data_IF_702798189442
#
_entry.id   IF_702798189442
#
_cell.length_a   1.000
_cell.length_b   1.000
_cell.length_c   1.000
_cell.angle_alpha   90.00
_cell.angle_beta   90.00
_cell.angle_gamma   90.00
#
_symmetry.space_group_name_H-M   'P 1'
#
loop_
_entity.id
_entity.type
_entity.pdbx_description
1 polymer ?
#
# COMPACT_ATOMS: atom_id res chain seq x y z
N UNK A 1 -11.81 -0.65 -11.58
CA UNK A 1 -11.08 -0.48 -10.97
C UNK A 1 -9.43 -1.64 -11.08
N UNK A 2 -8.54 -0.96 -11.10
CA UNK A 2 -7.11 -1.84 -11.90
C UNK A 2 -6.24 -1.97 -10.46
N UNK A 3 -6.18 -3.13 -10.57
CA UNK A 3 -4.90 -4.22 -9.16
C UNK A 3 -3.61 -2.92 -9.47
N UNK A 4 -3.03 -2.30 -8.62
CA UNK A 4 -1.69 -2.06 -8.84
C UNK A 4 -0.48 -2.57 -8.69
N UNK A 5 -0.53 -2.98 -7.41
CA UNK A 5 0.52 -4.23 -6.75
C UNK A 5 -0.27 -4.87 -5.46
N UNK A 6 0.23 -6.28 -5.37
CA UNK A 6 0.11 -6.98 -4.44
C UNK A 6 1.44 -7.37 -3.46
N UNK A 7 1.62 -7.23 -1.83
CA UNK A 7 2.78 -7.36 -0.90
C UNK A 7 2.64 -8.02 -0.07
N UNK A 8 3.10 -9.18 0.29
CA UNK A 8 3.26 -9.72 1.98
C UNK A 8 4.48 -8.64 2.62
N UNK A 9 4.06 -8.57 3.56
CA UNK A 9 4.44 -7.19 4.14
C UNK A 9 5.79 -7.86 5.55
N UNK A 10 6.98 -7.13 4.76
CA UNK A 10 8.06 -7.65 5.54
C UNK A 10 8.17 -7.04 6.89
N UNK A 11 9.04 -7.36 8.30
CA UNK A 11 9.43 -6.75 8.83
C UNK A 11 9.66 -5.42 9.23
N UNK A 12 10.68 -5.00 7.65
CA UNK A 12 10.28 -3.51 7.34
C UNK A 12 9.47 -2.92 7.15
N UNK A 13 8.73 -3.55 6.14
CA UNK A 13 7.04 -2.63 5.94
C UNK A 13 6.51 -2.37 7.26
N UNK A 14 5.97 -3.19 8.31
CA UNK A 14 5.17 -2.94 9.57
C UNK A 14 6.36 -2.02 10.51
N UNK A 15 7.26 -1.98 9.96
CA UNK A 15 7.71 -1.34 11.14
C UNK A 15 8.40 0.39 10.91
N UNK A 16 8.25 0.28 9.84
CA UNK A 16 8.96 1.48 9.03
C UNK A 16 8.35 2.38 7.76
N UNK A 17 8.22 1.65 6.82
CA UNK A 17 7.52 2.09 5.66
C UNK A 17 7.31 0.85 3.98
N UNK A 18 6.29 0.93 3.64
CA UNK A 18 6.19 0.04 2.83
C UNK A 18 6.83 0.41 1.33
N UNK A 19 7.91 -1.00 0.83
CA UNK A 19 8.31 -0.40 0.00
C UNK A 19 7.51 -1.47 -1.59
N UNK A 20 7.31 -0.74 -2.26
CA UNK A 20 6.47 -0.86 -3.65
C UNK A 20 6.98 -1.11 -4.54
N UNK A 21 6.57 -1.97 -5.63
CA UNK A 21 7.43 -2.10 -7.08
C UNK A 21 7.74 -0.85 -7.63
N UNK A 22 8.81 -0.97 -8.29
CA UNK A 22 9.34 0.15 -9.02
C UNK A 22 8.04 0.71 -10.48
N UNK A 23 7.81 -0.33 -10.88
CA UNK A 23 6.49 -0.49 -12.15
C UNK A 23 5.64 0.02 -11.49
N UNK A 24 5.25 -0.01 -10.27
CA UNK A 24 4.07 0.93 -9.81
C UNK A 24 4.19 2.28 -9.61
N UNK A 25 5.74 2.96 -9.98
CA UNK A 25 5.62 4.21 -9.97
C UNK A 25 4.88 5.22 -10.42
N UNK A 26 4.61 5.21 -11.92
CA UNK A 26 3.96 5.48 -13.22
C UNK A 26 2.49 5.55 -12.40
N UNK A 27 1.97 4.87 -11.80
CA UNK A 27 0.44 4.75 -11.42
C UNK A 27 0.31 6.20 -10.18
N UNK A 28 1.02 6.55 -9.40
CA UNK A 28 1.45 7.40 -8.61
C UNK A 28 1.15 8.37 -9.05
N UNK A 29 1.66 8.83 -9.98
CA UNK A 29 2.08 10.22 -10.80
C UNK A 29 3.75 10.40 -10.47
N UNK A 30 4.49 9.71 -10.22
CA UNK A 30 5.90 9.74 -9.61
C UNK A 30 6.35 10.18 -10.98
N UNK A 31 7.13 11.29 -10.90
CA UNK A 31 8.73 11.00 -11.86
C UNK A 31 9.51 10.71 -11.01
N UNK A 32 10.53 10.32 -12.18
CA UNK A 32 11.61 9.72 -11.36
C UNK A 32 12.47 10.67 -10.55
N UNK A 33 12.31 12.30 -11.24
CA UNK A 33 12.50 13.35 -10.47
C UNK A 33 11.92 13.87 -9.14
N UNK A 34 10.74 13.65 -9.03
CA UNK A 34 10.01 13.81 -7.81
C UNK A 34 10.03 13.02 -6.74
N UNK A 35 10.49 13.73 -5.58
CA UNK A 35 11.32 14.05 -4.16
C UNK A 35 10.26 12.84 -3.47
N UNK A 36 8.92 13.07 -3.40
CA UNK A 36 7.84 12.57 -3.14
C UNK A 36 6.12 13.13 -3.49
N UNK A 37 5.18 12.25 -3.68
CA UNK A 37 3.82 12.51 -4.08
C UNK A 37 3.06 12.10 -3.01
N UNK A 38 2.12 13.06 -2.11
CA UNK A 38 0.84 12.69 -1.64
C UNK A 38 -0.23 12.19 -1.81
N UNK A 39 -0.94 11.08 -1.60
CA UNK A 39 -2.31 10.66 -2.45
C UNK A 39 -3.07 9.84 -1.17
N UNK A 40 -4.22 9.73 -1.68
CA UNK A 40 -5.10 9.51 -1.00
C UNK A 40 -5.85 7.96 -1.10
N UNK A 41 -6.20 7.25 -0.37
CA UNK A 41 -6.27 5.89 -0.22
C UNK A 41 -7.75 5.14 0.59
N UNK A 42 -8.94 4.64 -0.10
CA UNK A 42 -9.64 4.47 0.73
C UNK A 42 -9.73 2.77 1.62
N UNK A 43 -9.42 2.51 2.32
CA UNK A 43 -9.38 0.98 3.23
C UNK A 43 -10.83 0.47 2.87
N UNK A 44 -10.94 -0.48 1.87
CA UNK A 44 -11.66 -1.84 1.39
C UNK A 44 -13.18 -2.06 2.18
N UNK A 45 -12.36 -1.91 3.57
CA UNK A 45 -12.82 -2.97 4.82
C UNK A 45 -13.94 -1.76 5.91
N UNK A 46 -12.99 -0.92 5.83
CA UNK A 46 -13.79 0.44 6.75
C UNK A 46 -14.36 1.80 6.00
N UNK A 47 -14.28 1.73 5.02
CA UNK A 47 -14.65 3.08 4.07
C UNK A 47 -13.64 4.16 4.37
N UNK A 48 -12.67 4.10 5.35
CA UNK A 48 -11.70 5.05 5.72
C UNK A 48 -10.41 5.29 5.31
N UNK A 49 -10.42 7.18 4.45
CA UNK A 49 -9.84 7.02 3.81
C UNK A 49 -8.35 7.68 4.58
N UNK A 50 -7.54 7.13 4.05
CA UNK A 50 -5.96 6.93 4.40
C UNK A 50 -4.91 7.93 3.44
N UNK A 51 -4.45 9.03 4.47
CA UNK A 51 -3.79 9.97 3.48
C UNK A 51 -2.20 9.47 3.70
N UNK A 52 -2.10 9.11 2.38
CA UNK A 52 -0.24 8.33 2.02
C UNK A 52 0.94 9.47 1.78
N UNK A 53 2.18 9.19 1.41
CA UNK A 53 3.16 9.37 1.07
C UNK A 53 3.87 8.62 0.02
N UNK A 54 3.96 8.59 -0.90
CA UNK A 54 5.40 7.90 -1.68
C UNK A 54 6.05 8.53 -2.27
N UNK A 55 7.30 8.22 -2.04
CA UNK A 55 8.55 8.63 -1.68
C UNK A 55 9.77 7.90 -2.56
N UNK A 56 10.30 8.65 -3.35
CA UNK A 56 11.44 7.40 -4.57
C UNK A 56 12.82 8.03 -3.81
N UNK A 57 13.65 6.91 -3.44
CA UNK A 57 15.42 7.22 -3.12
C UNK A 57 15.75 8.08 -4.65
N UNK A 58 16.82 8.47 -4.93
CA UNK A 58 17.32 9.50 -5.30
C UNK A 58 18.71 9.31 -5.28
N UNK A 59 19.14 8.24 -4.25
CA UNK A 59 20.59 7.46 -4.43
C UNK A 59 20.86 5.98 -4.65
N UNK A 60 21.61 5.64 -5.52
CA UNK A 60 22.02 4.42 -6.45
C UNK A 60 21.66 4.31 -7.99
N UNK A 61 21.61 2.98 -8.15
CA UNK A 61 21.19 2.33 -9.59
C UNK A 61 19.49 2.57 -9.80
N UNK A 62 18.77 2.14 -8.64
CA UNK A 62 17.38 1.76 -8.62
C UNK A 62 17.13 2.91 -7.78
N UNK A 63 16.08 3.64 -8.18
CA UNK A 63 15.00 3.96 -7.49
C UNK A 63 13.88 3.75 -6.78
N UNK A 64 13.91 3.33 -5.34
CA UNK A 64 13.13 1.89 -5.19
C UNK A 64 12.12 3.32 -4.51
N UNK A 65 10.72 2.96 -4.60
CA UNK A 65 9.49 3.69 -3.96
C UNK A 65 9.33 3.01 -2.84
N UNK A 66 8.98 4.10 -2.20
CA UNK A 66 7.98 3.53 -0.49
C UNK A 66 7.44 4.68 -0.29
N UNK A 67 6.00 3.51 0.52
CA UNK A 67 4.97 4.67 1.13
C UNK A 67 5.47 4.73 2.17
N UNK A 68 5.54 5.73 3.12
CA UNK A 68 6.28 6.47 4.02
C UNK A 68 5.36 6.82 4.73
N UNK A 69 5.20 8.69 4.82
CA UNK A 69 3.79 8.73 5.60
C UNK A 69 2.97 8.52 5.38
N UNK A 70 1.65 8.54 6.76
CA UNK A 70 0.92 7.69 7.02
C UNK A 70 1.01 6.04 7.37
N UNK A 71 1.90 5.46 6.69
CA UNK A 71 2.06 4.34 6.67
C UNK A 71 2.09 3.14 7.83
N UNK A 72 3.07 3.93 9.01
CA UNK A 72 3.12 3.13 10.38
C UNK A 72 1.94 3.47 10.70
N UNK A 73 1.09 4.82 10.78
CA UNK A 73 -0.12 4.79 11.64
C UNK A 73 -1.18 3.99 11.28
N UNK A 74 -1.33 3.74 9.96
CA UNK A 74 -1.75 2.30 9.53
C UNK A 74 -2.20 1.62 9.92
N UNK A 75 -0.66 0.22 9.82
CA UNK A 75 -0.16 -0.73 10.23
C UNK A 75 -0.56 -0.94 11.45
N UNK A 76 -0.54 0.25 12.55
CA UNK A 76 -0.51 0.23 13.79
C UNK A 76 -2.82 0.20 14.31
N UNK A 77 -2.84 1.20 13.39
CA UNK A 77 -4.62 0.97 13.36
C UNK A 77 -4.61 -0.29 13.25
N UNK A 78 -4.74 -0.57 12.09
CA UNK A 78 -4.99 -2.40 11.12
C UNK A 78 -4.73 -3.51 12.52
N UNK A 79 -3.50 -3.32 12.97
CA UNK A 79 -2.95 -4.23 13.77
C UNK A 79 -2.12 -5.02 13.21
N UNK A 80 -1.36 -4.38 11.84
CA UNK A 80 -0.86 -5.84 10.95
C UNK A 80 0.56 -6.08 11.38
N UNK A 81 0.68 -7.24 10.93
CA UNK A 81 1.98 -7.95 11.05
C UNK A 81 2.19 -8.43 9.86
N UNK A 82 4.06 -9.08 10.21
CA UNK A 82 4.74 -9.51 9.45
C UNK A 82 3.95 -11.33 8.87
N UNK A 83 3.50 -10.86 7.28
CA UNK A 83 3.00 -12.03 6.71
C UNK A 83 1.43 -11.47 5.90
N UNK A 84 1.07 -10.34 6.68
CA UNK A 84 -0.40 -9.79 6.81
C UNK A 84 0.27 -9.58 4.98
N UNK A 85 -1.02 -9.55 4.19
CA UNK A 85 -1.41 -9.02 2.27
C UNK A 85 -1.93 -8.09 2.42
N UNK A 86 -0.78 -7.02 1.44
CA UNK A 86 -1.39 -5.64 1.09
C UNK A 86 -1.77 -5.60 -0.57
N UNK A 87 -2.78 -5.02 -0.70
CA UNK A 87 -3.02 -4.47 -2.39
C UNK A 87 -3.58 -3.65 -2.46
N UNK A 88 -3.30 -2.81 -3.24
CA UNK A 88 -3.50 -1.63 -3.51
C UNK A 88 -4.04 -1.92 -5.16
N UNK A 89 -5.05 -0.84 -5.43
CA UNK A 89 -5.94 -0.62 -6.17
C UNK A 89 -6.06 1.00 -7.01
N UNK A 90 -6.06 1.24 -8.24
CA UNK A 90 -6.32 2.88 -8.76
C UNK A 90 -7.70 2.72 -9.21
N UNK A 91 -8.81 3.72 -8.99
CA UNK A 91 -10.14 3.88 -9.59
C UNK A 91 -9.73 4.32 -11.00
N UNK A 92 -10.74 4.12 -11.94
CA UNK A 92 -10.87 4.95 -13.08
C UNK A 92 -11.37 6.52 -12.85
N UNK A 93 -10.12 7.26 -13.85
CA UNK A 93 -10.63 8.72 -13.13
C UNK A 93 -11.83 9.15 -13.29
N UNK A 94 -13.15 8.56 -13.93
CA UNK A 94 -14.47 9.28 -14.17
C UNK A 94 -15.39 8.91 -13.28
N UNK A 95 -14.95 8.56 -12.32
CA UNK A 95 -15.66 7.89 -11.22
C UNK A 95 -15.74 7.74 -9.62
N UNK A 96 -14.44 8.87 -9.26
CA UNK A 96 -14.39 8.15 -7.80
C UNK A 96 -13.40 10.06 -7.64
N UNK A 97 -14.00 10.09 -6.41
CA UNK A 97 -13.46 11.17 -5.74
C UNK A 97 -12.33 10.86 -4.97
N UNK A 98 -12.10 9.71 -4.88
CA UNK A 98 -11.16 9.36 -3.87
C UNK A 98 -9.93 8.19 -5.29
N UNK A 99 -8.72 8.28 -5.65
CA UNK A 99 -8.20 7.46 -6.85
C UNK A 99 -7.58 6.52 -6.40
N UNK A 100 -7.24 5.91 -5.10
CA UNK A 100 -6.98 4.65 -5.06
C UNK A 100 -8.04 3.66 -3.75
N UNK A 101 -8.02 2.33 -3.74
CA UNK A 101 -8.04 1.86 -2.80
C UNK A 101 -7.16 0.64 -2.02
N UNK A 102 -7.37 0.47 -1.02
CA UNK A 102 -6.49 -0.06 0.24
C UNK A 102 -6.95 -1.66 0.55
N UNK A 103 -6.71 -2.75 0.36
CA UNK A 103 -6.96 -3.65 0.99
C UNK A 103 -6.06 -4.36 1.86
N UNK A 104 -6.42 -5.35 3.09
CA UNK A 104 -5.35 -5.96 3.85
C UNK A 104 -6.05 -7.22 4.16
N UNK A 105 -5.19 -8.50 3.86
CA UNK A 105 -5.66 -9.84 4.11
C UNK A 105 -4.46 -10.65 5.28
N UNK A 106 -5.19 -11.40 6.19
CA UNK A 106 -4.38 -12.21 7.16
C UNK A 106 -4.72 -13.38 6.94
N UNK A 107 -3.65 -14.13 6.67
CA UNK A 107 -3.71 -16.03 6.80
C UNK A 107 -3.52 -16.60 7.98
N UNK A 108 -5.25 -16.76 8.26
CA UNK A 108 -5.72 -18.14 9.52
C UNK A 108 -5.55 -19.07 9.26
N UNK A 109 -5.22 -19.85 10.00
CA UNK A 109 -5.91 -21.22 10.06
C UNK A 109 -7.08 -21.60 10.82
N UNK A 110 -8.26 -22.26 9.78
CA UNK A 110 -9.25 -22.48 10.38
C UNK A 110 -9.60 -23.70 10.26
N UNK A 111 -9.94 -24.57 11.44
CA UNK A 111 -10.26 -26.17 11.01
C UNK A 111 -9.09 -26.85 9.91
N UNK A 112 -7.97 -26.49 10.76
CA UNK A 112 -6.73 -26.85 9.91
C UNK A 112 -6.40 -26.33 8.28
N UNK A 113 -7.57 -25.50 7.89
CA UNK A 113 -7.22 -24.91 6.63
C UNK A 113 -6.89 -23.50 6.59
N UNK A 114 -5.79 -23.33 5.37
CA UNK A 114 -5.72 -21.90 5.63
C UNK A 114 -6.15 -21.37 4.81
N UNK A 115 -6.94 -19.90 5.56
CA UNK A 115 -8.10 -19.07 4.40
C UNK A 115 -7.15 -17.46 4.83
N UNK A 116 -7.46 -16.71 3.66
CA UNK A 116 -6.72 -15.23 3.69
C UNK A 116 -8.49 -14.65 4.39
N UNK A 117 -8.26 -13.87 5.02
CA UNK A 117 -9.66 -13.03 5.71
C UNK A 117 -8.91 -11.61 5.66
N UNK A 118 -10.57 -10.92 5.14
CA UNK A 118 -9.87 -9.03 5.22
C UNK A 118 -10.02 -8.64 6.97
N UNK A 119 -8.91 -7.88 6.90
CA UNK A 119 -8.34 -7.73 8.10
C UNK A 119 -8.55 -5.66 8.28
#
# INVERSE_FOLDING_TARGET
MKLLFTKQLSKTDVEKRLAIPTSSLRAFNLNVDACSVGFEAEDMKSGRIWQFQCTTRTKGFYSKPVISKGWVQFVKFKQLRVGDRVAVYKLNQNEAQVPYKIEVERKLKLLGKLVWAKV
#
